data_IF_210502014353
#
_entry.id   IF_210502014353
#
_cell.length_a   1.000
_cell.length_b   1.000
_cell.length_c   1.000
_cell.angle_alpha   90.00
_cell.angle_beta   90.00
_cell.angle_gamma   90.00
#
_symmetry.space_group_name_H-M   'P 1'
#
loop_
_entity.id
_entity.type
_entity.pdbx_description
1 polymer ?
#
# COMPACT_ATOMS: atom_id res chain seq x y z
N UNK A 1 -11.54 54.22 -25.37
CA UNK A 1 -11.37 54.41 -24.44
C UNK A 1 -11.72 53.11 -23.69
N UNK A 2 -10.54 52.34 -23.41
CA UNK A 2 -11.06 50.69 -23.21
C UNK A 2 -12.44 50.61 -21.71
N UNK A 3 -13.01 49.63 -21.38
CA UNK A 3 -12.61 48.41 -20.74
C UNK A 3 -14.02 47.64 -20.55
N UNK A 4 -14.05 46.43 -21.01
CA UNK A 4 -14.59 44.94 -20.26
C UNK A 4 -14.50 44.66 -19.13
N UNK A 5 -15.64 44.15 -17.96
CA UNK A 5 -15.36 43.22 -17.38
C UNK A 5 -16.83 41.90 -18.04
N UNK A 6 -15.65 40.64 -17.80
CA UNK A 6 -15.87 39.45 -17.93
C UNK A 6 -16.54 39.05 -16.66
N UNK A 7 -18.29 38.51 -16.59
CA UNK A 7 -18.57 37.66 -15.15
C UNK A 7 -18.87 36.38 -16.14
N UNK A 8 -18.29 35.13 -15.53
CA UNK A 8 -18.45 34.14 -15.54
C UNK A 8 -19.96 33.27 -16.04
N UNK A 9 -20.61 32.79 -16.94
CA UNK A 9 -21.79 31.91 -17.33
C UNK A 9 -22.10 30.80 -17.00
N UNK A 10 -22.63 30.18 -15.99
CA UNK A 10 -22.37 29.02 -15.17
C UNK A 10 -23.34 28.30 -16.01
N UNK A 11 -22.97 26.58 -16.15
CA UNK A 11 -23.18 25.18 -16.74
C UNK A 11 -24.43 25.46 -17.36
N UNK A 12 -25.92 25.95 -16.34
CA UNK A 12 -26.87 25.60 -16.80
C UNK A 12 -27.94 26.36 -18.55
N UNK A 13 -27.43 27.12 -18.87
CA UNK A 13 -28.01 27.41 -19.89
C UNK A 13 -27.77 27.04 -21.47
N UNK A 14 -27.06 25.50 -21.85
CA UNK A 14 -27.01 24.70 -22.84
C UNK A 14 -28.27 24.26 -22.99
N UNK A 15 -29.27 24.44 -22.99
CA UNK A 15 -30.42 23.50 -23.49
C UNK A 15 -31.46 24.43 -24.27
N UNK A 16 -31.01 24.36 -25.63
CA UNK A 16 -32.27 24.63 -26.58
C UNK A 16 -31.99 24.32 -28.21
N UNK A 17 -32.28 23.77 -29.12
CA UNK A 17 -32.67 23.74 -30.65
C UNK A 17 -32.10 23.07 -31.52
N UNK A 18 -32.18 22.02 -31.96
CA UNK A 18 -31.66 21.70 -33.59
C UNK A 18 -32.94 20.89 -34.06
N UNK A 19 -33.26 20.70 -35.16
CA UNK A 19 -34.50 19.95 -35.80
C UNK A 19 -34.06 18.67 -36.76
N UNK A 20 -35.06 18.18 -36.89
CA UNK A 20 -35.20 16.96 -37.65
C UNK A 20 -33.97 16.05 -38.74
N UNK A 21 -34.02 15.47 -38.15
CA UNK A 21 -32.86 14.44 -39.50
C UNK A 21 -33.62 12.91 -39.12
N UNK A 22 -34.28 11.99 -39.81
CA UNK A 22 -34.98 10.77 -39.26
C UNK A 22 -34.03 9.76 -40.37
N UNK A 23 -33.02 9.76 -38.72
CA UNK A 23 -32.01 8.67 -38.74
C UNK A 23 -32.57 7.34 -37.89
N UNK A 24 -32.75 6.53 -39.07
CA UNK A 24 -33.11 5.02 -38.54
C UNK A 24 -32.03 4.69 -37.33
N UNK A 25 -32.16 4.96 -36.08
CA UNK A 25 -30.91 4.89 -35.15
C UNK A 25 -31.70 2.86 -34.84
N UNK A 26 -30.70 2.14 -35.29
CA UNK A 26 -30.61 0.55 -34.85
C UNK A 26 -30.37 0.70 -33.41
N UNK A 27 -31.12 0.30 -32.54
CA UNK A 27 -31.12 -0.04 -31.13
C UNK A 27 -29.86 -0.93 -30.82
N UNK A 28 -28.79 -0.41 -31.24
CA UNK A 28 -27.71 -1.35 -30.90
C UNK A 28 -27.83 -1.97 -28.80
N UNK A 29 -28.46 -3.41 -29.01
CA UNK A 29 -28.16 -3.31 -27.79
C UNK A 29 -26.28 -3.21 -26.45
N UNK A 30 -26.60 -2.61 -26.24
CA UNK A 30 -25.29 -1.97 -25.20
C UNK A 30 -25.43 -3.63 -24.53
N UNK A 31 -24.80 -3.88 -24.33
CA UNK A 31 -24.18 -5.35 -23.74
C UNK A 31 -23.27 -4.33 -22.61
N UNK A 32 -23.83 -4.51 -22.01
CA UNK A 32 -23.49 -4.78 -20.56
C UNK A 32 -22.05 -5.37 -20.42
N UNK A 33 -20.96 -5.37 -20.54
CA UNK A 33 -19.78 -5.75 -20.04
C UNK A 33 -20.02 -6.73 -18.98
N UNK A 34 -20.09 -7.88 -18.71
CA UNK A 34 -20.09 -8.48 -17.31
C UNK A 34 -18.75 -8.20 -16.64
N UNK A 35 -18.09 -8.16 -15.91
CA UNK A 35 -16.89 -7.39 -15.06
C UNK A 35 -16.43 -8.95 -15.04
N UNK A 36 -14.97 -8.91 -15.96
CA UNK A 36 -14.78 -10.07 -16.50
C UNK A 36 -13.96 -10.44 -15.07
N UNK A 37 -14.10 -11.55 -14.44
CA UNK A 37 -13.85 -11.90 -13.08
C UNK A 37 -11.89 -11.73 -13.17
N UNK A 38 -11.36 -10.72 -12.23
CA UNK A 38 -9.95 -10.57 -12.37
C UNK A 38 -9.82 -12.07 -11.56
N UNK A 39 -8.24 -12.59 -12.53
CA UNK A 39 -7.61 -13.87 -11.71
C UNK A 39 -7.72 -13.79 -10.54
N UNK A 40 -7.73 -14.63 -9.68
CA UNK A 40 -7.34 -14.10 -8.26
C UNK A 40 -5.51 -14.49 -8.27
N UNK A 41 -4.95 -13.96 -7.34
CA UNK A 41 -3.62 -13.51 -6.82
C UNK A 41 -3.51 -15.12 -6.03
N UNK A 42 -2.17 -15.57 -6.84
CA UNK A 42 -1.93 -17.09 -6.63
C UNK A 42 -0.57 -17.23 -6.47
N UNK A 43 -0.41 -18.42 -6.28
CA UNK A 43 1.66 -18.93 -6.46
C UNK A 43 1.95 -18.91 -8.21
N UNK A 44 1.30 -18.89 -8.64
CA UNK A 44 1.93 -18.74 -10.42
C UNK A 44 2.29 -17.77 -10.82
N UNK A 45 1.26 -16.57 -10.16
CA UNK A 45 1.68 -14.68 -10.18
C UNK A 45 3.28 -14.85 -9.71
N UNK A 46 2.95 -14.97 -8.34
CA UNK A 46 4.87 -14.86 -8.05
C UNK A 46 6.15 -15.89 -8.61
N UNK A 47 5.65 -17.19 -9.96
CA UNK A 47 6.68 -18.07 -10.22
C UNK A 47 6.85 -16.71 -11.41
N UNK A 48 5.59 -16.60 -12.46
CA UNK A 48 5.68 -15.59 -13.46
C UNK A 48 6.56 -14.40 -13.04
N UNK A 49 6.09 -13.85 -12.15
CA UNK A 49 7.20 -12.77 -11.82
C UNK A 49 8.74 -12.67 -11.45
N UNK A 50 9.11 -14.07 -10.86
CA UNK A 50 10.24 -14.67 -10.89
C UNK A 50 10.82 -14.90 -12.13
N UNK A 51 10.31 -15.54 -12.85
CA UNK A 51 10.71 -15.68 -14.20
C UNK A 51 11.21 -14.63 -14.65
N UNK A 52 10.08 -13.72 -15.00
CA UNK A 52 10.52 -12.41 -15.39
C UNK A 52 11.69 -11.45 -15.23
N UNK A 53 11.65 -11.91 -13.94
CA UNK A 53 13.05 -10.89 -13.18
C UNK A 53 13.90 -11.64 -13.92
N UNK A 54 14.28 -13.14 -13.62
CA UNK A 54 15.46 -13.69 -14.07
C UNK A 54 15.89 -13.44 -15.57
N UNK A 55 15.48 -12.91 -16.19
CA UNK A 55 15.53 -12.72 -17.66
C UNK A 55 16.19 -11.20 -17.68
N UNK A 56 15.98 -10.72 -16.90
CA UNK A 56 16.71 -9.03 -16.83
C UNK A 56 17.95 -8.89 -16.30
N UNK A 57 18.96 -7.70 -16.74
CA UNK A 57 20.11 -7.38 -15.70
C UNK A 57 19.79 -6.98 -14.42
N UNK A 58 20.82 -7.70 -12.99
CA UNK A 58 20.36 -7.28 -11.86
C UNK A 58 20.47 -5.64 -11.78
N UNK A 59 19.03 -5.08 -11.12
CA UNK A 59 19.06 -3.92 -10.45
C UNK A 59 19.83 -3.59 -9.39
N UNK A 60 20.75 -3.62 -8.81
CA UNK A 60 21.08 -2.62 -7.61
C UNK A 60 20.03 -1.61 -6.82
N UNK A 61 19.67 -0.93 -7.70
CA UNK A 61 18.63 0.42 -7.03
C UNK A 61 17.56 -0.10 -6.14
N UNK A 62 17.67 0.29 -4.77
CA UNK A 62 16.85 0.10 -4.34
C UNK A 62 16.88 1.78 -3.81
N UNK A 63 15.49 1.82 -3.26
CA UNK A 63 14.87 3.45 -2.31
C UNK A 63 16.14 3.35 -1.34
N UNK A 64 16.96 4.80 -1.32
CA UNK A 64 17.45 4.79 -0.23
C UNK A 64 17.27 5.17 1.01
N UNK A 65 16.84 4.61 2.23
CA UNK A 65 16.88 5.69 3.31
C UNK A 65 17.32 6.71 3.50
N UNK A 66 16.32 7.90 4.24
CA UNK A 66 17.18 9.12 4.47
C UNK A 66 18.15 8.64 6.15
N UNK A 67 18.90 9.54 6.10
CA UNK A 67 20.55 9.12 6.54
C UNK A 67 20.17 8.83 7.89
N UNK A 68 19.38 9.98 8.57
CA UNK A 68 19.32 9.67 9.89
C UNK A 68 18.77 7.87 10.36
N UNK A 69 18.17 7.44 9.48
CA UNK A 69 17.70 5.72 9.39
C UNK A 69 18.81 5.26 9.39
N UNK A 70 19.74 5.17 8.33
CA UNK A 70 20.63 4.58 7.84
C UNK A 70 21.63 4.14 9.21
N UNK A 71 21.85 5.59 9.50
CA UNK A 71 22.90 5.67 10.69
C UNK A 71 22.43 5.67 12.20
N UNK A 72 21.44 5.39 12.43
CA UNK A 72 20.94 4.64 13.59
C UNK A 72 22.26 3.41 14.65
N UNK A 73 22.68 4.14 15.47
CA UNK A 73 23.09 2.81 16.34
C UNK A 73 22.13 1.41 16.61
N UNK A 74 23.21 0.49 17.05
CA UNK A 74 21.95 -0.26 17.48
C UNK A 74 21.53 -0.41 18.57
N UNK A 75 21.54 0.12 19.62
CA UNK A 75 20.73 1.28 20.95
C UNK A 75 19.51 1.64 20.18
N UNK A 76 19.68 3.07 18.94
CA UNK A 76 18.73 3.64 19.10
C UNK A 76 17.79 2.76 17.68
N UNK A 77 18.44 1.71 17.09
CA UNK A 77 17.57 1.12 16.21
C UNK A 77 16.52 -0.08 17.21
N UNK A 78 16.98 -0.61 18.12
CA UNK A 78 15.99 -1.47 19.34
C UNK A 78 15.47 -1.02 19.76
N UNK A 79 15.33 0.30 20.05
CA UNK A 79 14.39 1.27 20.73
C UNK A 79 13.17 1.29 19.98
N UNK A 80 13.65 1.53 19.11
CA UNK A 80 11.96 1.38 17.70
C UNK A 80 11.47 0.32 17.69
N UNK A 81 9.85 0.13 18.41
CA UNK A 81 9.16 -0.93 18.67
C UNK A 81 8.06 -0.79 17.87
N UNK A 82 7.63 -1.99 17.34
CA UNK A 82 5.99 -1.77 16.80
C UNK A 82 5.06 -1.22 18.02
N UNK A 83 3.86 -1.08 17.23
CA UNK A 83 2.73 -0.90 18.51
C UNK A 83 2.17 -1.87 18.20
N UNK A 84 2.07 -3.18 19.35
CA UNK A 84 1.38 -4.34 19.39
C UNK A 84 -0.20 -4.07 19.45
N UNK A 85 -0.94 -2.94 19.82
CA UNK A 85 -2.54 -2.93 19.44
C UNK A 85 -2.60 -2.40 17.79
N UNK A 86 -1.59 -2.10 17.46
CA UNK A 86 -1.63 -1.66 15.77
C UNK A 86 -1.35 -2.86 15.13
N UNK A 87 -1.41 -4.12 15.66
CA UNK A 87 -1.15 -5.43 14.57
C UNK A 87 -2.02 -5.73 13.47
N UNK A 88 -1.65 -5.93 12.22
CA UNK A 88 -2.34 -6.26 10.98
C UNK A 88 -2.64 -7.86 11.71
N UNK A 89 -3.88 -8.25 10.75
CA UNK A 89 -4.97 -9.57 10.57
C UNK A 89 -5.26 -10.00 11.80
N UNK A 90 -5.79 -8.31 12.83
CA UNK A 90 -6.38 -9.09 14.43
C UNK A 90 -8.00 -9.12 13.92
N UNK A 91 -8.77 -8.70 12.69
CA UNK A 91 -9.90 -8.17 12.28
C UNK A 91 -10.74 -9.27 12.21
N UNK A 92 -12.24 -9.90 12.37
CA UNK A 92 -12.68 -10.74 11.83
C UNK A 92 -12.34 -12.31 12.34
N UNK A 93 -12.34 -12.31 14.28
CA UNK A 93 -11.77 -13.49 14.58
C UNK A 93 -10.78 -14.41 14.45
N UNK A 94 -9.49 -13.50 13.36
CA UNK A 94 -8.41 -14.03 13.39
C UNK A 94 -7.41 -14.57 14.52
N UNK A 95 -6.43 -15.55 14.72
CA UNK A 95 -6.00 -15.85 15.93
C UNK A 95 -4.29 -15.11 15.71
N UNK A 96 -4.21 -14.46 14.67
CA UNK A 96 -3.14 -14.22 14.23
C UNK A 96 -2.83 -12.66 14.17
N UNK A 97 -0.99 -12.29 14.64
CA UNK A 97 -0.90 -10.66 14.94
C UNK A 97 0.20 -10.50 14.05
N UNK A 98 -0.24 -9.92 13.29
CA UNK A 98 1.14 -9.44 12.25
C UNK A 98 1.64 -8.29 12.05
N UNK A 99 3.08 -8.20 13.06
CA UNK A 99 3.87 -6.83 13.86
C UNK A 99 4.83 -6.18 12.09
N UNK A 100 5.30 -4.81 11.68
CA UNK A 100 6.34 -5.07 11.14
C UNK A 100 7.15 -4.63 11.51
N UNK A 101 8.91 -4.50 10.86
CA UNK A 101 9.81 -4.22 11.60
C UNK A 101 9.76 -2.91 10.71
N UNK A 102 10.51 -2.02 11.57
CA UNK A 102 10.96 -1.11 11.25
C UNK A 102 11.91 -0.81 10.24
N UNK A 103 11.95 -0.06 9.17
CA UNK A 103 13.40 0.24 8.62
C UNK A 103 14.39 0.94 8.84
N UNK A 104 16.45 0.80 8.87
CA UNK A 104 17.00 1.53 9.82
C UNK A 104 18.36 0.51 9.82
N UNK A 105 19.26 1.60 10.49
CA UNK A 105 20.51 0.39 10.94
C UNK A 105 21.23 -0.66 9.53
N UNK A 106 21.21 -1.84 9.95
CA UNK A 106 21.44 -2.55 8.99
C UNK A 106 20.74 -2.83 7.78
N UNK A 107 19.23 -2.81 8.35
CA UNK A 107 17.84 -2.64 7.27
C UNK A 107 17.74 -1.90 6.42
N UNK A 108 18.65 -1.61 5.38
CA UNK A 108 18.27 -0.36 4.41
C UNK A 108 17.73 -0.38 3.46
N UNK A 109 17.04 -1.44 2.98
CA UNK A 109 16.17 -2.38 1.81
C UNK A 109 15.05 -2.33 2.11
N UNK A 110 14.11 -1.60 1.89
CA UNK A 110 12.37 -1.85 2.37
C UNK A 110 11.70 -3.40 1.60
N UNK A 111 11.42 -3.96 2.40
CA UNK A 111 10.23 -4.86 1.63
C UNK A 111 9.11 -4.50 1.53
N UNK A 112 7.77 -5.02 0.34
CA UNK A 112 6.81 -4.64 -0.09
C UNK A 112 5.61 -6.13 0.57
N UNK A 113 5.23 -5.92 1.52
CA UNK A 113 4.31 -6.73 2.19
C UNK A 113 2.68 -6.67 1.96
N UNK A 114 2.47 -7.32 1.00
CA UNK A 114 0.68 -7.65 0.59
C UNK A 114 0.35 -8.40 1.57
N UNK A 115 -1.20 -7.82 2.16
CA UNK A 115 -2.11 -9.24 2.38
C UNK A 115 -3.02 -9.29 1.29
N UNK A 116 -2.86 -10.50 0.97
CA UNK A 116 -4.13 -11.11 0.16
C UNK A 116 -5.51 -11.64 0.85
N UNK A 117 -6.78 -10.93 0.50
CA UNK A 117 -7.69 -11.41 0.66
C UNK A 117 -8.76 -11.74 -0.28
N UNK A 118 -9.16 -12.39 -0.35
CA UNK A 118 -10.43 -12.72 -1.54
C UNK A 118 -9.78 -12.94 -2.92
N UNK A 119 -8.36 -13.54 -2.91
CA UNK A 119 -8.01 -13.20 -4.32
C UNK A 119 -7.19 -12.20 -4.51
N UNK A 120 -7.41 -10.63 -3.54
CA UNK A 120 -6.62 -9.71 -3.81
C UNK A 120 -5.85 -9.34 -3.17
N UNK A 121 -4.45 -9.16 -3.88
CA UNK A 121 -3.02 -8.72 -2.93
C UNK A 121 -3.13 -6.98 -2.69
N UNK A 122 -2.97 -6.59 -1.67
CA UNK A 122 -3.30 -5.34 -1.60
C UNK A 122 -1.73 -4.96 -0.36
N UNK A 123 -1.32 -3.91 -0.68
CA UNK A 123 -0.20 -3.65 -0.26
C UNK A 123 -0.51 -3.26 1.58
N UNK A 124 0.15 -3.78 2.54
CA UNK A 124 -0.20 -3.19 3.95
C UNK A 124 0.54 -1.63 3.75
N UNK A 125 -0.33 -0.79 4.01
CA UNK A 125 0.38 0.57 4.85
C UNK A 125 1.16 0.88 5.45
N UNK A 126 2.65 1.50 4.78
CA UNK A 126 2.76 2.01 5.87
C UNK A 126 2.40 2.67 6.62
N UNK A 127 2.64 3.17 7.90
CA UNK A 127 2.02 4.68 8.66
C UNK A 127 3.94 4.48 9.86
N UNK A 128 4.56 5.38 10.16
CA UNK A 128 4.71 6.08 11.29
C UNK A 128 4.45 6.09 12.28
N UNK A 129 3.12 6.23 12.11
CA UNK A 129 2.27 5.98 13.48
C UNK A 129 1.77 4.34 14.00
N UNK A 130 2.78 3.17 13.24
CA UNK A 130 2.84 2.13 13.71
C UNK A 130 3.58 1.76 14.64
N UNK A 131 4.84 2.53 14.69
CA UNK A 131 6.02 2.54 15.44
C UNK A 131 6.46 3.55 16.92
N UNK A 132 6.55 2.83 17.97
CA UNK A 132 7.24 3.68 19.03
C UNK A 132 8.58 4.01 18.37
N UNK A 133 8.58 5.15 18.61
CA UNK A 133 10.27 5.64 18.47
C UNK A 133 11.11 5.53 19.60
N UNK A 134 10.65 5.32 20.68
CA UNK A 134 11.62 5.47 22.27
C UNK A 134 12.23 7.19 22.06
N UNK A 135 13.32 7.30 22.46
CA UNK A 135 13.98 7.93 22.59
C UNK A 135 14.29 8.85 21.14
N UNK A 136 14.32 8.36 20.33
CA UNK A 136 14.55 8.57 18.84
C UNK A 136 13.82 10.05 18.44
N UNK A 137 14.46 10.83 17.75
CA UNK A 137 14.05 12.14 17.65
C UNK A 137 14.88 12.01 15.97
N UNK A 138 13.85 12.71 14.97
CA UNK A 138 14.33 12.88 13.68
C UNK A 138 14.37 14.45 13.67
N UNK A 139 14.64 14.91 13.00
CA UNK A 139 15.11 16.52 12.74
C UNK A 139 14.03 16.78 11.48
N UNK A 140 13.85 16.00 10.85
CA UNK A 140 12.73 16.10 9.56
C UNK A 140 11.52 14.61 9.62
N UNK A 141 10.35 15.13 9.03
CA UNK A 141 9.49 14.28 9.24
C UNK A 141 9.77 12.93 8.38
N UNK A 142 10.03 11.46 8.26
CA UNK A 142 10.18 10.51 7.97
C UNK A 142 9.08 10.22 6.60
N UNK A 143 9.65 10.22 4.95
CA UNK A 143 8.79 9.96 3.96
C UNK A 143 7.73 8.85 4.54
N UNK A 144 6.31 8.74 3.98
CA UNK A 144 5.23 8.43 4.15
C UNK A 144 5.22 6.87 3.69
N UNK A 145 6.35 6.84 2.28
CA UNK A 145 5.82 5.23 2.13
C UNK A 145 7.69 4.90 2.62
N UNK A 146 8.13 4.80 3.58
CA UNK A 146 9.57 4.19 3.74
C UNK A 146 9.56 3.01 3.64
N UNK A 147 8.38 2.13 3.96
CA UNK A 147 7.96 0.43 3.60
C UNK A 147 8.51 0.11 4.96
N UNK A 148 8.81 -0.76 4.79
CA UNK A 148 9.03 -2.24 6.05
C UNK A 148 10.16 -3.24 6.11
N UNK A 149 11.46 -3.42 7.17
CA UNK A 149 11.99 -4.17 7.35
C UNK A 149 11.97 -5.34 6.94
N UNK A 150 10.95 -5.89 7.00
CA UNK A 150 10.11 -7.23 7.55
C UNK A 150 9.02 -7.26 8.20
N UNK A 151 8.73 -8.32 8.66
CA UNK A 151 7.26 -8.47 9.41
C UNK A 151 7.54 -9.80 10.36
N UNK A 152 7.19 -9.90 11.31
CA UNK A 152 6.43 -10.73 12.23
C UNK A 152 5.47 -11.68 12.57
N UNK A 153 4.69 -12.91 12.84
CA UNK A 153 3.54 -13.05 13.09
C UNK A 153 3.42 -13.82 14.37
N UNK A 154 2.48 -13.41 15.28
CA UNK A 154 2.22 -14.15 16.44
C UNK A 154 1.13 -14.81 16.63
N UNK A 155 1.40 -15.99 16.85
CA UNK A 155 -0.09 -16.81 17.25
C UNK A 155 -0.03 -17.73 18.69
N UNK A 156 -1.28 -17.62 19.68
CA UNK A 156 -1.18 -18.12 20.63
C UNK A 156 -0.81 -19.41 20.51
N UNK A 157 0.60 -20.15 20.46
CA UNK A 157 0.89 -20.90 20.77
C UNK A 157 1.16 -22.01 21.93
N UNK A 158 1.46 -21.01 22.95
CA UNK A 158 1.53 -22.03 24.38
C UNK A 158 0.43 -21.48 25.32
N UNK A 159 0.27 -20.41 25.68
CA UNK A 159 -1.54 -20.24 26.27
C UNK A 159 -2.29 -19.30 25.38
N UNK A 160 -3.57 -19.44 25.33
CA UNK A 160 -4.61 -18.89 24.27
C UNK A 160 -4.42 -17.64 24.63
N UNK A 161 -3.76 -16.85 25.98
CA UNK A 161 -4.02 -15.40 26.02
C UNK A 161 -2.80 -14.83 25.79
N UNK A 162 -1.49 -15.57 25.35
CA UNK A 162 -0.45 -15.09 24.83
C UNK A 162 -0.30 -14.61 23.35
N UNK A 163 -0.10 -13.79 22.65
CA UNK A 163 0.67 -13.93 21.38
C UNK A 163 2.00 -14.12 21.30
N UNK A 164 2.50 -15.36 21.24
CA UNK A 164 3.98 -15.97 20.73
C UNK A 164 4.40 -15.71 19.53
N UNK A 165 5.61 -15.39 19.16
CA UNK A 165 6.23 -15.07 18.04
C UNK A 165 6.47 -16.08 17.14
N UNK A 166 5.88 -16.35 16.10
CA UNK A 166 5.41 -17.88 15.58
C UNK A 166 6.43 -17.94 14.49
N UNK A 167 6.66 -16.83 13.78
CA UNK A 167 7.53 -16.40 12.37
C UNK A 167 8.84 -15.27 12.54
N UNK A 168 9.47 -15.07 12.29
CA UNK A 168 10.43 -13.67 11.79
C UNK A 168 11.30 -13.75 10.93
#
# INVERSE_FOLDING_TARGET
>A
MSDFPISPLTRRDALKLGAAGAVAAASVPAFAQQPTPQPAFGYEDVVRRARDLARQPYDPAARELPEELRNLSFDRYRDIRFRPDRSLLAAGGSPFRMQMFHPGFLYRRPVVVNVVRDGIATPAPYSGALFDYGANKFERPLPVDLGFAGFRLHYPLNDPRVFDELIS
#
